data_IF_722465995645
#
_entry.id   IF_722465995645
#
_cell.length_a   1.000
_cell.length_b   1.000
_cell.length_c   1.000
_cell.angle_alpha   90.00
_cell.angle_beta   90.00
_cell.angle_gamma   90.00
#
_symmetry.space_group_name_H-M   'P 1'
#
loop_
_entity.id
_entity.type
_entity.pdbx_description
1 polymer ?
#
# COMPACT_ATOMS: atom_id res chain seq x y z
N UNK A 1 -25.59 7.60 6.54
CA UNK A 1 -24.93 8.44 6.04
C UNK A 1 -23.30 7.60 6.41
N UNK A 2 -22.49 7.13 5.82
CA UNK A 2 -21.09 6.85 6.04
C UNK A 2 -20.35 6.33 4.95
N UNK A 3 -20.58 7.40 3.92
CA UNK A 3 -19.66 7.19 2.74
C UNK A 3 -17.99 7.37 2.89
N UNK A 4 -17.96 7.99 3.94
CA UNK A 4 -16.70 8.70 4.20
C UNK A 4 -14.92 7.98 4.30
N UNK A 5 -15.39 7.01 3.78
CA UNK A 5 -13.93 6.11 4.65
C UNK A 5 -13.16 5.26 3.35
N UNK A 6 -13.85 4.69 2.45
CA UNK A 6 -13.02 3.95 1.30
C UNK A 6 -12.26 4.96 0.27
N UNK A 7 -13.06 6.44 0.33
CA UNK A 7 -11.92 7.45 -0.54
C UNK A 7 -10.28 7.83 -0.08
N UNK A 8 -10.12 7.46 1.45
CA UNK A 8 -9.26 7.71 1.98
C UNK A 8 -8.47 6.25 2.14
N UNK A 9 -8.49 4.90 1.40
CA UNK A 9 -7.76 4.09 1.94
C UNK A 9 -6.48 4.06 0.64
N UNK A 10 -7.18 4.05 -0.52
CA UNK A 10 -5.97 4.39 -1.94
C UNK A 10 -5.09 5.64 -1.26
N UNK A 11 -5.41 6.43 -0.85
CA UNK A 11 -4.71 8.02 -0.10
C UNK A 11 -3.98 7.92 1.03
N UNK A 12 -4.41 6.64 2.08
CA UNK A 12 -3.34 6.35 2.95
C UNK A 12 -2.28 5.32 2.73
N UNK A 13 -2.16 4.48 1.93
CA UNK A 13 -1.56 3.64 1.32
C UNK A 13 -0.05 4.91 0.12
N UNK A 14 -0.50 5.58 -0.74
CA UNK A 14 0.33 6.72 -0.93
C UNK A 14 1.13 8.10 -0.28
N UNK A 15 0.41 8.56 0.72
CA UNK A 15 0.85 8.76 1.70
C UNK A 15 2.02 8.20 2.63
N UNK A 16 1.56 7.23 2.71
CA UNK A 16 2.77 6.16 3.56
C UNK A 16 3.89 6.04 2.47
N UNK A 17 3.92 5.51 1.41
CA UNK A 17 4.79 5.60 0.56
C UNK A 17 5.83 7.21 0.47
N UNK A 18 4.87 8.15 0.47
CA UNK A 18 5.75 9.73 0.13
C UNK A 18 6.17 9.92 1.50
N UNK A 19 5.79 9.87 3.09
CA UNK A 19 6.99 9.51 4.12
C UNK A 19 7.75 8.98 4.28
N UNK A 20 7.73 7.46 4.26
CA UNK A 20 9.07 6.13 4.00
C UNK A 20 9.64 6.74 3.03
N UNK A 21 9.81 7.71 2.00
CA UNK A 21 10.63 8.03 0.75
C UNK A 21 11.10 9.36 1.67
N UNK A 22 10.64 10.26 2.42
CA UNK A 22 10.68 11.24 2.57
C UNK A 22 11.55 11.44 3.74
N UNK A 23 11.43 9.83 4.63
CA UNK A 23 12.34 9.86 5.91
C UNK A 23 14.04 8.96 5.59
N UNK A 24 13.45 8.46 4.26
CA UNK A 24 15.03 7.96 3.73
C UNK A 24 14.73 6.27 3.70
N UNK A 25 13.84 6.10 3.97
CA UNK A 25 13.63 4.61 3.92
C UNK A 25 13.25 3.70 2.58
N UNK A 26 14.07 2.46 2.38
CA UNK A 26 14.43 1.58 1.25
C UNK A 26 13.31 1.72 0.47
N UNK A 27 12.95 1.95 -1.00
CA UNK A 27 12.52 2.32 -2.11
C UNK A 27 11.26 1.04 -2.02
N UNK A 28 12.15 -0.15 -1.47
CA UNK A 28 11.20 -1.19 -1.69
C UNK A 28 10.22 -1.40 -0.46
N UNK A 29 10.10 -0.66 0.52
CA UNK A 29 9.61 -0.29 1.78
C UNK A 29 8.33 0.49 1.48
N UNK A 30 8.87 1.74 0.90
CA UNK A 30 8.09 2.58 0.07
C UNK A 30 6.81 2.02 -0.98
N UNK A 31 7.36 1.48 -1.54
CA UNK A 31 6.79 0.76 -2.78
C UNK A 31 5.80 -0.26 -1.86
N UNK A 32 5.81 -1.08 -1.17
CA UNK A 32 5.10 -1.97 -0.29
C UNK A 32 4.26 -0.97 0.91
N UNK A 33 4.40 -0.43 0.93
CA UNK A 33 3.12 1.17 2.13
C UNK A 33 2.01 0.78 0.85
N UNK A 34 2.25 1.52 -0.11
CA UNK A 34 1.73 1.77 -1.44
C UNK A 34 0.90 0.51 -1.66
N UNK A 35 1.06 -0.71 -2.27
CA UNK A 35 0.55 -1.69 -2.63
C UNK A 35 -0.03 -2.78 -1.38
N UNK A 36 0.35 -2.14 -0.26
CA UNK A 36 -0.09 -3.76 0.78
C UNK A 36 -2.20 -3.32 0.75
N UNK A 37 -2.62 -2.85 0.18
CA UNK A 37 -3.86 -3.33 -0.13
C UNK A 37 -4.59 -4.31 -1.29
N UNK A 38 -2.96 -4.37 -1.97
CA UNK A 38 -3.67 -5.42 -3.22
C UNK A 38 -3.73 -6.96 -3.01
N UNK A 39 -3.77 -7.52 -3.69
CA UNK A 39 -4.99 -7.24 -4.66
C UNK A 39 -6.03 -7.08 -4.01
N UNK A 40 -7.08 -6.05 -4.36
CA UNK A 40 -8.21 -5.61 -3.73
C UNK A 40 -9.07 -6.59 -4.26
N UNK A 41 -9.35 -6.59 -5.29
CA UNK A 41 -10.27 -7.78 -5.75
C UNK A 41 -9.68 -8.67 -6.64
N UNK A 42 -10.53 -10.21 -7.33
CA UNK A 42 -10.00 -11.22 -7.48
C UNK A 42 -9.47 -10.31 -9.21
N UNK A 43 -8.11 -11.16 -9.05
CA UNK A 43 -8.03 -10.04 -11.21
C UNK A 43 -7.20 -9.08 -10.83
N UNK A 44 -7.15 -8.17 -9.69
CA UNK A 44 -6.14 -6.86 -9.51
C UNK A 44 -4.86 -7.20 -9.80
N UNK A 45 -3.94 -5.75 -9.33
CA UNK A 45 -2.35 -5.97 -10.12
C UNK A 45 -1.78 -6.76 -8.50
N UNK A 46 -1.03 -8.23 -8.86
CA UNK A 46 -0.40 -8.48 -7.38
C UNK A 46 0.98 -7.44 -6.88
N UNK A 47 1.33 -7.01 -5.67
CA UNK A 47 2.42 -6.47 -5.43
C UNK A 47 3.33 -6.93 -6.09
N UNK A 48 4.21 -5.61 -6.55
CA UNK A 48 5.41 -5.78 -7.70
C UNK A 48 6.68 -6.81 -6.99
N UNK A 49 6.54 -6.46 -5.65
CA UNK A 49 7.99 -6.71 -4.85
C UNK A 49 7.75 -7.89 -3.54
N UNK A 50 8.82 -8.69 -3.52
CA UNK A 50 8.80 -9.73 -2.05
C UNK A 50 8.16 -8.63 -0.73
N UNK A 51 8.79 -7.66 -0.68
CA UNK A 51 8.41 -7.05 0.81
C UNK A 51 7.56 -6.80 0.56
N UNK A 52 6.36 -5.72 -0.48
CA UNK A 52 5.07 -6.21 -0.37
C UNK A 52 4.10 -6.86 -0.51
N UNK A 53 4.82 -8.16 -1.13
CA UNK A 53 3.60 -9.32 -1.22
C UNK A 53 3.96 -9.77 0.68
N UNK A 54 4.97 -9.30 1.15
CA UNK A 54 4.97 -10.16 2.85
C UNK A 54 4.33 -9.17 3.41
N UNK A 55 4.36 -7.71 3.24
CA UNK A 55 2.93 -6.68 3.60
C UNK A 55 1.54 -7.12 3.89
N UNK A 56 1.68 -7.54 2.51
CA UNK A 56 -0.27 -7.65 1.67
C UNK A 56 -0.72 -9.40 2.54
N UNK A 57 0.27 -10.35 2.57
CA UNK A 57 0.16 -11.50 3.21
C UNK A 57 -0.18 -11.30 4.99
N UNK A 58 0.65 -10.39 5.78
CA UNK A 58 1.16 -10.31 6.66
C UNK A 58 -0.02 -9.74 7.75
N UNK A 59 -1.15 -8.98 7.29
CA UNK A 59 -2.34 -8.36 7.48
C UNK A 59 -3.59 -9.34 8.15
#
# INVERSE_FOLDING_TARGET
MTNMVFEFTDTQGVMGMHYARHDGEAEDVAVALNEQYQPRFAGDALPSNPVACAVAIGR
#
